data_IF_847569732497
#
_entry.id   IF_847569732497
#
_cell.length_a   1.000
_cell.length_b   1.000
_cell.length_c   1.000
_cell.angle_alpha   90.00
_cell.angle_beta   90.00
_cell.angle_gamma   90.00
#
_symmetry.space_group_name_H-M   'P 1'
#
loop_
_entity.id
_entity.type
_entity.pdbx_description
1 polymer ?
#
# COMPACT_ATOMS: atom_id res chain seq x y z
N UNK A 1 -28.74 -50.79 30.65
CA UNK A 1 -27.37 -51.44 30.57
C UNK A 1 -26.89 -51.71 29.18
N UNK A 2 -26.42 -50.58 28.22
CA UNK A 2 -24.85 -50.51 28.11
C UNK A 2 -24.83 -51.62 27.08
N UNK A 3 -24.28 -51.41 26.28
CA UNK A 3 -23.11 -50.34 25.24
C UNK A 3 -22.96 -50.03 23.84
N UNK A 4 -22.61 -48.73 23.93
CA UNK A 4 -22.04 -48.49 22.09
C UNK A 4 -20.79 -49.18 21.68
N UNK A 5 -20.79 -49.04 20.27
CA UNK A 5 -19.40 -48.69 20.10
C UNK A 5 -19.91 -48.53 18.35
N UNK A 6 -20.01 -47.05 17.94
CA UNK A 6 -18.97 -46.39 17.93
C UNK A 6 -18.09 -46.82 16.21
N UNK A 7 -18.45 -46.64 15.12
CA UNK A 7 -17.65 -46.92 13.80
C UNK A 7 -17.45 -45.00 13.87
N UNK A 8 -16.29 -45.08 13.71
CA UNK A 8 -15.08 -44.04 13.95
C UNK A 8 -15.18 -44.08 12.22
N UNK A 9 -16.02 -43.07 11.59
CA UNK A 9 -15.33 -42.66 9.90
C UNK A 9 -14.34 -41.75 10.13
N UNK A 10 -12.98 -42.47 9.76
CA UNK A 10 -12.03 -41.65 9.78
C UNK A 10 -11.94 -40.63 8.52
N UNK A 11 -12.10 -39.27 9.03
CA UNK A 11 -11.70 -38.16 7.96
C UNK A 11 -10.73 -37.92 7.83
N UNK A 12 -10.38 -38.31 6.44
CA UNK A 12 -8.90 -38.21 6.32
C UNK A 12 -8.93 -36.10 6.07
N UNK A 13 -8.39 -35.62 6.97
CA UNK A 13 -7.40 -34.63 6.86
C UNK A 13 -6.87 -34.49 5.70
N UNK A 14 -7.13 -34.14 4.57
CA UNK A 14 -6.21 -34.03 3.66
C UNK A 14 -5.48 -32.28 4.80
N UNK A 15 -4.28 -32.70 4.90
CA UNK A 15 -3.58 -31.56 5.44
C UNK A 15 -2.91 -31.15 4.17
N UNK A 16 -3.44 -30.07 3.09
CA UNK A 16 -2.86 -28.98 2.74
C UNK A 16 -1.89 -28.85 3.49
N UNK A 17 -0.09 -28.88 3.27
CA UNK A 17 0.31 -28.52 3.41
C UNK A 17 0.33 -27.25 2.75
N UNK A 18 -0.44 -25.81 3.05
CA UNK A 18 0.21 -24.72 2.49
C UNK A 18 1.56 -24.52 2.52
N UNK A 19 2.38 -24.61 1.28
CA UNK A 19 3.83 -24.16 1.41
C UNK A 19 3.45 -22.42 1.90
N UNK A 20 4.60 -22.39 3.13
CA UNK A 20 4.03 -20.80 3.69
C UNK A 20 4.17 -20.14 2.77
N UNK A 21 3.29 -19.42 2.67
CA UNK A 21 3.48 -17.95 2.05
C UNK A 21 3.94 -17.36 2.62
N UNK A 22 5.38 -16.52 2.21
CA UNK A 22 6.79 -15.90 3.38
C UNK A 22 5.99 -14.56 3.56
N UNK A 23 4.97 -13.86 2.74
CA UNK A 23 3.78 -12.81 3.10
C UNK A 23 2.45 -13.80 3.53
N UNK A 24 1.45 -13.04 4.73
CA UNK A 24 0.17 -13.16 4.60
C UNK A 24 -0.26 -12.55 3.11
N UNK A 25 -0.05 -11.06 2.44
CA UNK A 25 -0.58 -10.84 1.65
C UNK A 25 0.33 -9.58 0.83
N UNK A 26 0.33 -9.26 -0.59
CA UNK A 26 1.07 -8.27 -0.91
C UNK A 26 0.15 -6.83 -1.66
N UNK A 27 0.89 -5.63 -1.42
CA UNK A 27 0.19 -4.44 -2.34
C UNK A 27 0.85 -4.56 -3.90
N UNK A 28 0.06 -4.68 -4.57
CA UNK A 28 0.38 -4.71 -6.35
C UNK A 28 -0.12 -3.73 -6.71
N UNK A 29 0.65 -3.34 -7.82
CA UNK A 29 0.79 -1.82 -8.47
C UNK A 29 0.79 -2.42 -10.23
N UNK A 30 -0.42 -2.85 -10.59
CA UNK A 30 0.29 -3.10 -11.76
C UNK A 30 1.14 -2.32 -12.77
N UNK A 31 0.94 -0.83 -12.63
CA UNK A 31 1.91 -0.37 -13.77
C UNK A 31 3.40 -0.80 -14.05
N UNK A 32 3.64 -0.69 -15.02
CA UNK A 32 5.03 -1.52 -15.56
C UNK A 32 6.04 -0.28 -15.09
N UNK A 33 7.19 -0.56 -15.23
CA UNK A 33 9.10 0.17 -14.50
C UNK A 33 8.26 1.74 -15.37
N UNK A 34 8.01 1.45 -16.76
CA UNK A 34 8.06 2.95 -17.21
C UNK A 34 6.50 3.92 -17.18
N UNK A 35 6.04 3.02 -16.46
CA UNK A 35 4.62 3.75 -15.36
C UNK A 35 3.29 3.70 -17.09
N UNK A 36 3.05 2.56 -17.81
CA UNK A 36 2.74 2.24 -18.34
C UNK A 36 1.51 1.49 -18.00
N UNK A 37 0.44 1.41 -18.75
CA UNK A 37 -0.72 0.23 -17.73
C UNK A 37 -0.08 -0.45 -17.85
N UNK A 38 -0.46 -1.78 -17.24
CA UNK A 38 -0.16 -3.73 -17.64
C UNK A 38 -1.53 -4.28 -18.46
N UNK A 39 -1.69 -4.44 -19.55
CA UNK A 39 -2.32 -5.54 -20.00
C UNK A 39 -2.58 -7.12 -18.98
N UNK A 40 -3.48 -7.90 -19.42
CA UNK A 40 -3.56 -9.20 -18.68
C UNK A 40 -2.29 -10.10 -19.00
N UNK A 41 -1.58 -9.87 -19.43
CA UNK A 41 -0.04 -11.57 -19.54
C UNK A 41 0.54 -11.00 -19.05
N UNK A 42 0.39 -9.40 -18.75
CA UNK A 42 1.81 -8.64 -17.90
C UNK A 42 1.69 -9.12 -16.34
N UNK A 43 -0.09 -8.89 -16.05
CA UNK A 43 -0.01 -9.10 -15.06
C UNK A 43 -0.49 -11.11 -14.21
N UNK A 44 -0.68 -11.60 -15.32
CA UNK A 44 -0.33 -13.11 -15.36
C UNK A 44 1.24 -13.81 -15.38
N UNK A 45 2.15 -12.89 -15.63
CA UNK A 45 3.47 -12.47 -15.50
C UNK A 45 4.26 -12.12 -13.99
N UNK A 46 3.00 -11.22 -13.42
CA UNK A 46 3.59 -10.59 -12.44
C UNK A 46 3.28 -11.81 -11.15
N UNK A 47 1.89 -12.39 -11.59
CA UNK A 47 1.73 -13.34 -10.46
C UNK A 47 1.74 -14.49 -10.43
N UNK A 48 2.78 -14.92 -11.45
CA UNK A 48 3.63 -15.95 -11.82
C UNK A 48 4.98 -15.73 -11.30
N UNK A 49 5.33 -15.29 -10.80
CA UNK A 49 6.15 -14.17 -10.32
C UNK A 49 5.87 -14.08 -8.89
N UNK A 50 5.07 -14.22 -8.35
CA UNK A 50 4.84 -13.43 -7.08
C UNK A 50 4.23 -15.12 -6.23
N UNK A 51 3.80 -16.14 -7.18
CA UNK A 51 3.42 -17.00 -6.26
C UNK A 51 4.11 -18.06 -5.41
N UNK A 52 5.33 -17.97 -5.31
CA UNK A 52 6.51 -18.54 -4.36
C UNK A 52 5.79 -17.79 -2.73
N UNK A 53 5.74 -16.34 -2.76
CA UNK A 53 5.53 -15.55 -1.36
C UNK A 53 4.22 -15.57 -1.39
N UNK A 54 2.92 -15.75 -1.77
CA UNK A 54 1.54 -15.35 -1.32
C UNK A 54 1.02 -15.67 -2.97
N UNK A 55 -0.66 -15.81 -2.24
CA UNK A 55 -1.70 -15.86 -2.95
C UNK A 55 -2.67 -14.97 -3.03
N UNK A 56 -2.06 -13.91 -2.22
CA UNK A 56 -3.02 -13.23 -1.91
C UNK A 56 -2.60 -11.76 -1.98
N UNK A 57 -2.72 -10.79 -2.90
CA UNK A 57 -2.68 -9.23 -3.55
C UNK A 57 -3.64 -8.20 -2.79
N UNK A 58 -3.26 -7.14 -3.10
CA UNK A 58 -4.42 -5.67 -3.12
C UNK A 58 -4.03 -4.74 -4.44
N UNK A 59 -4.90 -4.24 -4.50
CA UNK A 59 -4.93 -3.06 -5.81
C UNK A 59 -5.35 -2.00 -5.69
N UNK A 60 -4.84 -1.19 -5.96
CA UNK A 60 -5.80 0.58 -5.27
C UNK A 60 -6.85 1.15 -5.66
N UNK A 61 -6.95 0.92 -6.96
CA UNK A 61 -7.99 1.74 -7.73
C UNK A 61 -8.34 0.25 -8.53
N UNK A 62 -9.70 -0.05 -9.64
CA UNK A 62 -9.76 -0.89 -10.24
C UNK A 62 -10.25 -0.37 -11.80
N UNK A 63 -10.34 1.00 -11.77
CA UNK A 63 -10.25 2.02 -12.86
C UNK A 63 -9.10 2.52 -13.82
N UNK A 64 -8.30 2.68 -12.39
CA UNK A 64 -6.76 3.43 -12.99
C UNK A 64 -6.58 2.28 -13.59
N UNK A 65 -5.77 2.92 -14.79
CA UNK A 65 -5.17 1.68 -16.08
C UNK A 65 -5.97 0.72 -16.55
N UNK A 66 -7.39 0.71 -15.73
CA UNK A 66 -8.43 -0.35 -15.87
C UNK A 66 -7.74 -1.99 -15.05
N UNK A 67 -7.25 -1.53 -14.10
CA UNK A 67 -6.55 -2.61 -13.28
C UNK A 67 -7.20 -3.55 -12.59
N UNK A 68 -8.63 -3.89 -12.38
CA UNK A 68 -9.13 -4.47 -12.00
C UNK A 68 -9.89 -5.42 -13.15
N UNK A 69 -10.12 -5.31 -14.36
CA UNK A 69 -10.28 -6.30 -15.26
C UNK A 69 -9.06 -7.14 -15.37
N UNK A 70 -7.86 -7.02 -15.93
CA UNK A 70 -6.59 -7.40 -16.39
C UNK A 70 -6.65 -8.56 -14.81
N UNK A 71 -6.82 -8.08 -13.88
CA UNK A 71 -6.35 -8.91 -12.19
C UNK A 71 -7.03 -9.65 -12.06
N UNK A 72 -9.03 -9.73 -12.29
CA UNK A 72 -9.68 -10.75 -11.88
C UNK A 72 -9.33 -11.71 -13.46
N UNK A 73 -9.37 -11.25 -14.55
CA UNK A 73 -9.27 -12.12 -15.63
C UNK A 73 -7.57 -13.22 -15.21
N UNK A 74 -6.89 -12.56 -14.93
CA UNK A 74 -5.41 -13.45 -14.55
C UNK A 74 -5.71 -14.21 -13.42
N UNK A 75 -6.55 -14.27 -12.36
CA UNK A 75 -6.99 -15.01 -11.56
C UNK A 75 -8.16 -16.06 -11.62
N UNK A 76 -9.07 -15.57 -12.35
CA UNK A 76 -10.08 -16.68 -12.78
C UNK A 76 -10.30 -18.18 -12.61
N UNK A 77 -8.88 -18.37 -12.98
CA UNK A 77 -8.83 -20.02 -12.82
C UNK A 77 -7.89 -20.52 -11.71
N UNK A 78 -7.54 -19.91 -10.85
CA UNK A 78 -6.45 -19.93 -9.97
C UNK A 78 -6.99 -19.97 -8.62
N UNK A 79 -6.23 -20.34 -7.28
CA UNK A 79 -6.77 -20.17 -6.16
C UNK A 79 -6.75 -18.32 -5.42
N UNK A 80 -5.71 -17.59 -6.00
CA UNK A 80 -5.58 -16.25 -5.63
C UNK A 80 -6.15 -15.13 -4.91
N UNK A 81 -6.38 -14.57 -4.82
CA UNK A 81 -6.94 -13.90 -3.25
C UNK A 81 -6.65 -12.33 -3.65
N UNK A 82 -8.32 -11.06 -3.72
CA UNK A 82 -7.58 -10.20 -4.01
C UNK A 82 -8.28 -8.94 -3.26
N UNK A 83 -8.07 -8.29 -2.73
CA UNK A 83 -8.59 -6.98 -2.04
C UNK A 83 -8.77 -5.78 -3.07
N UNK A 84 -9.51 -5.12 -3.69
CA UNK A 84 -9.99 -4.26 -4.55
C UNK A 84 -10.33 -2.97 -4.05
N UNK A 85 -9.17 -2.12 -4.17
CA UNK A 85 -9.82 -0.58 -3.95
C UNK A 85 -10.34 0.46 -5.16
N UNK A 86 -11.16 1.01 -4.08
CA UNK A 86 -12.17 2.03 -5.07
C UNK A 86 -11.15 3.66 -4.11
N UNK A 87 -10.42 4.17 -5.16
CA UNK A 87 -9.39 5.28 -5.12
C UNK A 87 -10.33 6.69 -4.79
N UNK A 88 -10.18 7.10 -3.73
CA UNK A 88 -11.04 8.52 -2.71
C UNK A 88 -9.76 8.97 -3.15
N UNK A 89 -10.28 10.43 -4.41
CA UNK A 89 -9.10 11.68 -4.64
C UNK A 89 -9.93 12.48 -4.12
N UNK A 90 -9.47 14.19 -4.77
CA UNK A 90 -9.84 15.37 -4.35
C UNK A 90 -11.55 14.73 -5.37
N UNK A 91 -12.49 14.91 -4.31
CA UNK A 91 -14.18 15.08 -4.81
C UNK A 91 -14.08 14.01 -4.86
N UNK A 92 -14.97 13.60 -6.21
CA UNK A 92 -16.10 12.17 -6.35
C UNK A 92 -15.45 11.62 -7.16
N UNK A 93 -15.11 12.25 -8.30
CA UNK A 93 -14.77 11.44 -9.36
C UNK A 93 -14.60 10.22 -9.63
N UNK A 94 -13.42 10.27 -8.93
CA UNK A 94 -12.49 9.09 -8.88
C UNK A 94 -12.91 7.81 -7.81
N UNK A 95 -13.60 7.96 -7.18
CA UNK A 95 -14.77 7.22 -6.17
C UNK A 95 -15.78 7.12 -7.19
N UNK A 96 -16.41 7.59 -7.89
CA UNK A 96 -17.74 7.58 -8.66
C UNK A 96 -17.56 6.53 -10.24
N UNK A 97 -16.00 6.81 -10.31
CA UNK A 97 -15.18 5.87 -11.51
C UNK A 97 -14.68 4.30 -10.99
N UNK A 98 -14.32 4.35 -10.23
CA UNK A 98 -13.76 2.89 -9.27
C UNK A 98 -15.59 2.44 -9.16
N UNK A 99 -16.50 3.06 -8.75
CA UNK A 99 -17.76 2.46 -8.35
C UNK A 99 -18.24 1.74 -9.26
N UNK A 100 -18.74 2.85 -10.08
CA UNK A 100 -19.11 2.35 -11.66
C UNK A 100 -18.13 1.06 -12.32
N UNK A 101 -17.23 0.70 -12.37
CA UNK A 101 -16.52 -0.07 -12.50
C UNK A 101 -16.53 -1.04 -12.21
N UNK A 102 -16.54 -1.29 -10.67
CA UNK A 102 -16.81 -2.36 -9.79
C UNK A 102 -18.02 -2.96 -10.11
N UNK A 103 -19.49 -2.11 -10.45
CA UNK A 103 -20.89 -3.04 -10.79
C UNK A 103 -20.52 -3.64 -12.25
N UNK A 104 -19.54 -3.34 -13.31
CA UNK A 104 -19.26 -3.47 -14.60
C UNK A 104 -18.71 -4.67 -14.33
N UNK A 105 -18.08 -4.85 -13.47
CA UNK A 105 -16.32 -6.03 -13.10
C UNK A 105 -17.60 -7.21 -12.73
N UNK A 106 -18.64 -6.80 -11.78
CA UNK A 106 -19.75 -7.83 -10.94
C UNK A 106 -20.11 -8.62 -12.17
N UNK A 107 -20.74 -8.12 -13.47
CA UNK A 107 -21.04 -8.95 -14.14
C UNK A 107 -20.49 -9.80 -15.42
N UNK A 108 -19.05 -9.73 -14.83
CA UNK A 108 -18.23 -10.70 -16.01
C UNK A 108 -17.50 -11.75 -14.93
N UNK A 109 -17.36 -11.05 -13.46
CA UNK A 109 -16.66 -12.10 -12.78
C UNK A 109 -17.12 -12.47 -11.80
N UNK A 110 -17.00 -14.05 -11.05
CA UNK A 110 -17.47 -14.17 -9.79
C UNK A 110 -16.44 -13.83 -8.68
N UNK A 111 -17.00 -12.37 -8.37
CA UNK A 111 -16.35 -11.44 -7.12
C UNK A 111 -16.48 -12.45 -5.73
N UNK A 112 -17.09 -13.07 -5.55
CA UNK A 112 -17.18 -13.67 -4.03
C UNK A 112 -16.00 -14.66 -3.75
N UNK A 113 -16.05 -15.44 -5.05
CA UNK A 113 -14.47 -16.48 -5.26
C UNK A 113 -13.33 -15.74 -4.83
N UNK A 114 -12.77 -14.64 -5.54
CA UNK A 114 -11.54 -14.01 -5.31
C UNK A 114 -11.39 -12.85 -4.69
N UNK A 115 -12.59 -12.37 -4.63
CA UNK A 115 -12.43 -10.88 -4.01
C UNK A 115 -12.63 -11.08 -2.25
N UNK A 116 -11.53 -10.49 -1.54
CA UNK A 116 -11.51 -10.58 0.03
C UNK A 116 -12.28 -9.47 1.00
N UNK A 117 -11.73 -8.27 0.22
CA UNK A 117 -12.77 -6.98 0.71
C UNK A 117 -12.64 -5.73 -0.84
N UNK A 118 -13.64 -4.73 -0.07
CA UNK A 118 -13.48 -3.63 -1.16
C UNK A 118 -12.79 -2.62 0.12
N UNK A 119 -12.08 -2.01 -0.61
CA UNK A 119 -11.15 -0.78 0.49
C UNK A 119 -11.38 0.35 -0.43
N UNK A 120 -12.28 1.23 0.46
CA UNK A 120 -12.84 2.66 0.10
C UNK A 120 -11.80 3.39 0.56
N UNK A 121 -11.17 3.80 -0.37
CA UNK A 121 -9.98 4.84 -0.19
C UNK A 121 -9.12 4.31 0.13
N UNK A 122 -7.48 5.09 0.31
CA UNK A 122 -6.50 5.03 0.82
C UNK A 122 -6.35 6.34 1.22
N UNK A 123 -5.70 6.71 2.49
CA UNK A 123 -5.00 7.82 3.00
C UNK A 123 -5.75 9.37 2.40
N UNK A 124 -7.51 8.71 2.31
CA UNK A 124 -7.94 10.58 1.61
C UNK A 124 -8.06 10.94 3.07
N UNK A 125 -8.68 10.85 4.42
CA UNK A 125 -8.15 11.61 5.55
C UNK A 125 -7.02 11.98 5.53
N UNK A 126 -6.04 11.32 5.57
CA UNK A 126 -4.31 11.97 5.64
C UNK A 126 -3.86 13.09 4.92
N UNK A 127 -4.13 12.91 3.59
CA UNK A 127 -4.09 13.98 2.54
C UNK A 127 -4.94 15.40 2.72
N UNK A 128 -6.06 14.67 3.51
CA UNK A 128 -6.97 16.05 4.07
C UNK A 128 -7.86 16.44 2.65
N UNK A 129 -8.50 15.35 2.21
CA UNK A 129 -8.92 15.36 0.90
C UNK A 129 -11.03 14.56 0.99
N UNK A 130 -10.90 14.16 2.47
CA UNK A 130 -11.88 13.90 3.08
C UNK A 130 -12.01 13.87 4.03
N UNK A 131 -13.56 14.27 4.82
CA UNK A 131 -13.58 13.76 6.15
C UNK A 131 -13.75 12.43 6.80
N UNK A 132 -13.83 12.16 7.80
CA UNK A 132 -14.15 10.74 8.58
C UNK A 132 -15.69 10.59 7.99
N UNK A 133 -16.38 11.74 8.06
CA UNK A 133 -17.85 11.34 7.76
C UNK A 133 -17.95 11.26 6.37
N UNK A 134 -17.29 12.05 5.37
CA UNK A 134 -17.26 11.81 4.31
C UNK A 134 -17.07 10.55 3.67
N UNK A 135 -15.32 10.21 4.37
CA UNK A 135 -15.30 9.09 4.12
C UNK A 135 -16.89 7.33 4.14
N UNK A 136 -16.86 7.99 5.58
CA UNK A 136 -18.06 6.94 5.77
C UNK A 136 -19.47 6.51 4.84
N UNK A 137 -19.82 7.84 4.45
CA UNK A 137 -20.72 7.99 3.41
C UNK A 137 -20.68 7.10 1.98
N UNK A 138 -19.21 7.25 1.70
CA UNK A 138 -19.01 6.46 1.04
C UNK A 138 -18.54 5.23 0.79
N UNK A 139 -18.20 4.67 2.25
CA UNK A 139 -18.53 3.42 2.51
C UNK A 139 -19.80 2.30 2.39
N UNK A 140 -20.58 3.96 3.52
CA UNK A 140 -22.14 2.87 3.29
C UNK A 140 -22.61 3.02 1.93
N UNK A 141 -22.22 4.14 0.70
CA UNK A 141 -22.82 3.72 -0.47
C UNK A 141 -22.46 2.44 -1.09
N UNK A 142 -20.63 2.24 -0.50
CA UNK A 142 -20.05 0.92 -1.82
C UNK A 142 -20.97 -0.50 -0.83
N UNK A 143 -21.50 -0.35 0.25
CA UNK A 143 -22.30 -1.16 0.92
C UNK A 143 -23.76 -1.38 0.12
N UNK A 144 -24.19 -0.33 0.24
CA UNK A 144 -25.32 -0.52 -0.50
C UNK A 144 -25.35 -0.94 -2.28
N UNK A 145 -24.41 -0.62 -2.84
CA UNK A 145 -24.24 -0.92 -4.13
C UNK A 145 -23.80 -2.37 -4.36
N UNK A 146 -23.18 -3.07 -3.34
CA UNK A 146 -23.13 -4.69 -3.02
C UNK A 146 -23.78 -5.60 -2.97
N UNK A 147 -24.60 -4.78 -2.02
CA UNK A 147 -26.31 -5.98 -1.93
C UNK A 147 -27.57 -5.35 -2.79
N UNK A 148 -27.01 -4.30 -3.73
CA UNK A 148 -27.79 -4.68 -4.78
C UNK A 148 -27.51 -5.38 -5.88
N UNK A 149 -25.96 -5.37 -5.36
CA UNK A 149 -25.24 -6.54 -7.16
C UNK A 149 -25.38 -8.06 -6.44
N UNK A 150 -25.95 -8.18 -4.86
CA UNK A 150 -26.16 -9.58 -4.25
C UNK A 150 -24.63 -9.87 -4.14
N UNK A 151 -24.14 -9.28 -3.52
CA UNK A 151 -22.69 -9.31 -3.49
C UNK A 151 -22.63 -8.92 -1.62
N UNK A 152 -23.38 -8.05 -0.85
CA UNK A 152 -23.57 -7.86 0.33
C UNK A 152 -22.44 -8.85 1.05
N UNK A 153 -21.84 -10.12 1.08
CA UNK A 153 -21.30 -10.57 2.34
C UNK A 153 -19.91 -10.41 1.95
N UNK A 154 -19.51 -9.95 0.46
CA UNK A 154 -17.82 -8.88 0.46
C UNK A 154 -17.77 -8.33 1.78
N UNK A 155 -16.95 -8.08 2.59
CA UNK A 155 -16.44 -6.91 3.21
C UNK A 155 -16.32 -5.63 2.97
N UNK A 156 -16.27 -4.41 3.40
CA UNK A 156 -16.29 -3.14 2.95
C UNK A 156 -15.72 -2.76 3.92
N UNK A 157 -14.30 -2.17 3.70
CA UNK A 157 -13.22 -1.27 4.87
C UNK A 157 -12.54 0.14 3.74
N UNK A 158 -12.05 0.96 4.98
CA UNK A 158 -10.89 1.63 4.05
C UNK A 158 -9.60 1.60 4.96
N UNK A 159 -8.94 2.06 4.29
CA UNK A 159 -6.93 2.00 4.69
C UNK A 159 -6.88 3.54 4.94
N UNK A 160 -6.17 3.89 5.95
CA UNK A 160 -5.78 5.45 6.39
C UNK A 160 -5.27 4.86 7.63
N UNK A 161 -4.68 6.33 8.05
CA UNK A 161 -3.33 6.42 9.28
C UNK A 161 -4.08 6.11 10.29
N UNK A 162 -4.03 5.21 10.92
CA UNK A 162 -5.01 4.65 11.92
C UNK A 162 -5.09 6.11 13.18
N UNK A 163 -4.14 6.99 13.56
CA UNK A 163 -4.44 8.02 14.48
C UNK A 163 -5.36 8.77 13.97
N UNK A 164 -5.97 9.11 12.75
CA UNK A 164 -7.02 9.91 11.94
C UNK A 164 -8.08 9.29 11.89
N UNK A 165 -8.47 8.15 12.21
CA UNK A 165 -10.04 7.08 12.29
C UNK A 165 -10.44 7.00 13.44
N UNK A 166 -11.51 8.04 13.69
CA UNK A 166 -12.54 7.91 14.50
C UNK A 166 -13.40 7.04 14.79
N UNK A 167 -14.27 7.40 15.90
CA UNK A 167 -15.50 6.22 15.36
C UNK A 167 -16.48 6.14 14.22
N UNK A 168 -16.96 6.87 13.70
CA UNK A 168 -17.33 8.07 12.45
C UNK A 168 -17.02 6.50 11.63
N UNK A 169 -15.60 6.73 11.56
CA UNK A 169 -15.43 5.85 10.02
C UNK A 169 -14.95 4.10 10.58
N UNK A 170 -14.65 4.20 11.80
CA UNK A 170 -14.53 3.08 12.02
C UNK A 170 -15.83 1.86 12.70
N UNK A 171 -16.91 2.87 12.81
CA UNK A 171 -18.13 2.09 12.82
C UNK A 171 -18.82 1.64 11.33
N UNK A 172 -18.58 1.99 10.49
CA UNK A 172 -19.11 2.15 8.86
C UNK A 172 -18.34 0.91 8.17
N UNK A 173 -16.81 0.72 8.67
CA UNK A 173 -16.12 -0.39 8.19
C UNK A 173 -16.76 -1.85 8.57
N UNK A 174 -16.37 -3.07 8.23
CA UNK A 174 -16.90 -4.15 8.94
C UNK A 174 -15.43 -5.02 9.51
N UNK A 175 -14.63 -3.94 9.06
CA UNK A 175 -13.38 -4.33 9.77
C UNK A 175 -12.04 -3.21 9.60
N UNK A 176 -11.13 -3.12 10.43
CA UNK A 176 -10.39 -1.32 10.07
C UNK A 176 -9.02 -1.97 9.22
N UNK A 177 -8.64 -1.41 8.40
CA UNK A 177 -7.49 -1.11 8.02
C UNK A 177 -6.12 -0.28 8.41
N UNK A 178 -5.84 -0.01 8.75
CA UNK A 178 -4.12 0.50 8.72
C UNK A 178 -3.26 0.85 7.78
N UNK A 179 -2.73 1.88 7.09
CA UNK A 179 -1.35 2.27 6.57
C UNK A 179 -0.03 2.61 7.89
N UNK A 180 0.85 2.04 7.82
CA UNK A 180 1.87 2.65 8.71
C UNK A 180 2.99 2.85 8.11
N UNK A 181 3.98 3.38 8.20
CA UNK A 181 5.69 3.92 7.88
C UNK A 181 6.68 4.56 8.45
N UNK A 182 6.96 3.23 9.37
CA UNK A 182 8.37 3.66 10.68
C UNK A 182 9.48 4.71 9.75
N UNK A 183 9.84 4.27 8.22
CA UNK A 183 10.73 5.51 7.85
C UNK A 183 10.15 6.81 7.53
N UNK A 184 8.95 6.99 7.15
CA UNK A 184 8.16 8.40 7.32
C UNK A 184 8.06 8.94 8.35
N UNK A 185 8.67 8.24 9.61
CA UNK A 185 8.71 8.92 10.60
C UNK A 185 10.09 9.07 11.16
N UNK A 186 10.59 8.79 10.39
CA UNK A 186 12.29 9.13 10.66
C UNK A 186 13.04 8.21 11.30
N UNK A 187 12.27 7.04 11.78
CA UNK A 187 12.73 6.30 12.58
C UNK A 187 14.32 5.43 12.55
N UNK A 188 15.27 5.13 13.25
CA UNK A 188 16.04 4.05 12.98
C UNK A 188 15.32 2.35 12.95
N UNK A 189 15.86 1.68 11.82
CA UNK A 189 15.43 0.67 11.82
C UNK A 189 14.96 -0.17 12.58
N UNK A 190 16.38 -0.56 14.23
CA UNK A 190 15.99 -1.29 15.30
C UNK A 190 15.30 -0.89 16.13
N UNK A 191 14.06 0.22 15.82
CA UNK A 191 13.58 0.71 16.68
C UNK A 191 12.09 0.63 15.96
N UNK A 192 11.49 0.30 14.83
CA UNK A 192 10.98 0.76 13.89
C UNK A 192 9.47 -0.14 13.77
N UNK A 193 10.06 -1.63 14.16
CA UNK A 193 8.87 -2.40 13.93
C UNK A 193 7.80 -2.33 15.66
N UNK A 194 8.79 -1.76 16.58
CA UNK A 194 8.15 -1.65 18.06
C UNK A 194 7.37 -0.49 17.81
N UNK A 195 8.09 0.86 17.36
CA UNK A 195 7.07 1.97 17.45
C UNK A 195 5.69 1.64 16.29
N UNK A 196 5.52 0.53 15.36
CA UNK A 196 4.63 0.96 14.36
C UNK A 196 3.61 0.06 15.12
N UNK A 197 4.08 -1.19 16.15
CA UNK A 197 2.93 -2.33 16.88
C UNK A 197 2.48 -1.23 17.80
N UNK A 198 2.80 -0.30 18.85
CA UNK A 198 2.61 1.02 19.35
C UNK A 198 1.14 1.28 19.08
N UNK A 199 1.82 2.03 17.79
CA UNK A 199 0.61 2.76 17.35
C UNK A 199 -1.01 2.11 16.19
N UNK A 200 -0.48 0.68 16.40
CA UNK A 200 -1.28 -0.36 15.73
C UNK A 200 -2.08 -0.73 17.69
N UNK A 201 -1.51 -1.23 18.36
CA UNK A 201 -2.13 -1.17 19.73
C UNK A 201 -3.56 -0.04 20.15
N UNK A 202 -2.42 0.90 19.81
CA UNK A 202 -3.65 2.16 20.37
C UNK A 202 -4.60 2.12 18.96
N UNK A 203 -4.89 2.03 18.10
CA UNK A 203 -5.76 1.85 16.73
C UNK A 203 -6.80 0.37 17.32
N UNK A 204 -6.22 -0.97 17.97
CA UNK A 204 -7.08 -1.90 18.51
C UNK A 204 -7.79 -1.37 19.41
N UNK A 205 -7.09 -0.57 20.42
CA UNK A 205 -8.39 0.20 21.59
C UNK A 205 -9.24 1.01 21.20
N UNK A 206 -9.09 1.97 20.25
CA UNK A 206 -10.18 2.73 19.63
C UNK A 206 -11.16 1.66 19.04
N UNK A 207 -10.79 1.06 18.67
CA UNK A 207 -11.71 -0.28 17.54
C UNK A 207 -12.63 -1.10 17.98
N UNK A 208 -12.21 -1.05 19.77
CA UNK A 208 -13.40 -1.83 20.56
C UNK A 208 -14.09 -3.08 20.24
N UNK A 209 -13.03 -3.86 19.56
CA UNK A 209 -13.06 -5.35 19.48
C UNK A 209 -13.37 -5.51 18.19
N UNK A 210 -13.33 -4.58 17.28
CA UNK A 210 -13.42 -4.93 15.57
C UNK A 210 -12.39 -5.10 15.25
N UNK A 211 -12.06 -5.91 14.43
CA UNK A 211 -11.12 -6.90 13.82
C UNK A 211 -10.10 -5.56 13.00
N UNK A 212 -9.09 -5.36 13.55
CA UNK A 212 -7.45 -4.45 12.78
C UNK A 212 -6.51 -5.26 11.70
N UNK A 213 -6.72 -4.52 10.59
CA UNK A 213 -5.61 -5.19 9.97
C UNK A 213 -4.65 -4.22 9.39
N UNK A 214 -3.52 -4.54 8.94
CA UNK A 214 -2.39 -4.03 8.61
C UNK A 214 -2.81 -3.75 6.66
N UNK A 215 -3.25 -2.66 6.53
CA UNK A 215 -2.86 -2.20 4.72
C UNK A 215 -2.25 -2.17 4.05
N UNK A 216 -1.06 -1.35 4.94
CA UNK A 216 0.39 -1.13 4.00
C UNK A 216 1.45 -0.79 5.69
N UNK A 217 2.47 -1.45 5.19
CA UNK A 217 3.64 -0.86 5.83
C UNK A 217 4.96 -1.52 5.26
N UNK A 218 6.13 -1.09 4.88
CA UNK A 218 7.50 -1.57 4.34
C UNK A 218 8.43 -0.74 5.02
N UNK A 219 9.62 -1.00 3.63
CA UNK A 219 11.11 0.16 4.20
C UNK A 219 11.70 0.11 2.94
N UNK A 220 11.73 1.19 2.31
CA UNK A 220 12.52 1.08 1.28
C UNK A 220 14.17 0.78 0.91
N UNK A 221 14.79 0.26 -0.20
CA UNK A 221 16.09 -0.33 -0.69
C UNK A 221 16.80 0.61 -0.70
N UNK A 222 16.44 1.67 -1.09
CA UNK A 222 16.88 2.97 -1.83
C UNK A 222 16.59 4.28 -1.74
N UNK A 223 16.85 5.51 -2.16
CA UNK A 223 16.64 6.53 -2.28
C UNK A 223 16.98 7.08 -0.98
N UNK A 224 16.77 8.52 -0.75
CA UNK A 224 17.00 9.48 0.10
C UNK A 224 16.63 9.36 1.79
N UNK A 225 17.78 9.62 2.86
CA UNK A 225 17.53 9.00 3.56
C UNK A 225 16.41 10.44 4.86
N UNK A 226 15.48 9.72 5.43
CA UNK A 226 14.85 10.89 6.20
C UNK A 226 15.12 10.78 7.71
N UNK A 227 15.45 11.50 8.54
CA UNK A 227 15.65 11.93 10.08
C UNK A 227 16.81 10.51 10.22
N UNK A 228 16.49 9.31 11.39
CA UNK A 228 17.32 8.09 11.11
C UNK A 228 17.04 6.89 10.50
N UNK A 229 15.94 7.17 9.58
CA UNK A 229 15.84 6.02 8.56
C UNK A 229 16.63 5.97 7.42
N UNK A 230 17.51 5.38 7.44
CA UNK A 230 18.37 4.88 6.13
C UNK A 230 17.44 3.57 5.60
N UNK A 231 16.96 3.82 4.01
CA UNK A 231 16.91 2.77 3.15
C UNK A 231 18.30 2.61 2.50
N UNK A 232 17.83 0.56 2.76
CA UNK A 232 18.71 0.15 2.14
C UNK A 232 18.31 -1.49 2.01
N UNK A 233 18.72 -2.35 1.55
CA UNK A 233 18.42 -3.66 1.39
C UNK A 233 18.45 -4.09 2.78
N UNK A 234 19.59 -4.27 3.52
CA UNK A 234 20.31 -4.46 4.50
C UNK A 234 18.89 -4.09 6.17
N UNK A 235 18.29 -2.35 6.14
CA UNK A 235 17.34 -2.64 6.58
C UNK A 235 15.94 -2.77 6.36
N UNK A 236 15.84 -2.55 4.84
CA UNK A 236 14.92 -3.44 4.76
C UNK A 236 14.51 -4.80 5.50
N UNK A 237 15.67 -5.50 5.11
CA UNK A 237 15.18 -6.95 5.57
C UNK A 237 15.26 -7.18 7.52
N UNK A 238 15.85 -6.03 8.12
CA UNK A 238 15.89 -5.82 9.63
C UNK A 238 14.33 -5.66 9.85
N UNK A 239 14.01 -4.88 9.21
CA UNK A 239 12.25 -3.98 9.19
C UNK A 239 11.23 -5.46 8.85
N UNK A 240 11.39 -5.51 8.04
CA UNK A 240 10.33 -7.23 7.27
C UNK A 240 10.59 -8.14 8.25
N UNK A 241 11.88 -8.57 8.66
CA UNK A 241 11.74 -10.25 10.05
C UNK A 241 10.98 -9.35 11.44
N UNK A 242 11.71 -8.39 11.87
CA UNK A 242 10.92 -7.86 13.05
C UNK A 242 9.13 -7.53 12.93
N UNK A 243 9.05 -7.09 11.61
CA UNK A 243 7.39 -6.55 11.44
C UNK A 243 6.65 -8.38 11.45
N UNK A 244 7.21 -9.03 10.48
CA UNK A 244 6.76 -10.48 10.23
C UNK A 244 6.24 -11.67 11.34
N UNK A 245 7.59 -11.28 11.97
CA UNK A 245 7.54 -12.31 13.43
C UNK A 245 6.80 -11.68 14.17
N UNK A 246 6.77 -10.60 14.63
CA UNK A 246 5.78 -10.40 15.50
C UNK A 246 3.68 -10.44 14.60
N UNK A 247 4.17 -9.90 13.45
CA UNK A 247 2.45 -10.39 12.85
C UNK A 247 2.02 -11.81 12.58
N UNK A 248 2.98 -12.76 12.72
CA UNK A 248 2.77 -13.88 12.92
C UNK A 248 2.86 -14.31 14.33
N UNK A 249 3.58 -13.92 15.64
CA UNK A 249 2.92 -14.20 16.96
C UNK A 249 1.48 -13.65 17.40
N UNK A 250 1.29 -12.77 16.42
CA UNK A 250 0.04 -12.24 17.29
C UNK A 250 -1.11 -12.48 16.77
N UNK A 251 -1.07 -13.26 15.22
CA UNK A 251 -1.63 -13.91 14.36
C UNK A 251 -2.68 -12.50 13.57
N UNK A 252 -1.76 -11.66 13.17
CA UNK A 252 -1.95 -10.12 12.52
C UNK A 252 -2.19 -10.35 11.05
N UNK A 253 -3.52 -10.27 10.53
CA UNK A 253 -3.40 -10.01 8.79
C UNK A 253 -2.86 -8.85 8.89
N UNK A 254 -2.01 -8.70 7.31
CA UNK A 254 -1.18 -7.21 6.54
C UNK A 254 -0.67 -7.75 5.05
N UNK A 255 -0.98 -6.25 4.92
CA UNK A 255 -0.76 -6.62 3.25
C UNK A 255 1.03 -5.77 3.29
N UNK A 256 1.97 -6.93 3.01
CA UNK A 256 3.70 -5.66 2.52
C UNK A 256 3.24 -5.19 1.91
N UNK A 257 4.02 -3.71 1.65
CA UNK A 257 4.58 -2.75 0.62
C UNK A 257 5.87 -2.62 0.50
N UNK A 258 5.64 -3.33 -1.00
CA UNK A 258 4.94 -3.85 -1.73
C UNK A 258 5.69 -5.32 -2.76
N UNK A 259 4.93 -5.39 -3.79
CA UNK A 259 5.01 -6.39 -4.01
C UNK A 259 6.53 -6.26 -5.51
N UNK A 260 6.32 -5.63 -5.84
CA UNK A 260 7.41 -4.97 -7.36
C UNK A 260 7.85 -3.32 -7.40
N UNK A 261 9.33 -3.40 -7.22
CA UNK A 261 9.37 -1.91 -7.34
C UNK A 261 8.54 -1.22 -8.69
N UNK A 262 8.91 0.17 -8.31
CA UNK A 262 7.98 0.74 -9.11
C UNK A 262 8.74 1.97 -9.91
N UNK A 263 9.90 2.13 -10.92
CA UNK A 263 11.10 3.04 -10.89
C UNK A 263 10.12 4.24 -11.38
N UNK A 264 8.84 4.24 -12.30
CA UNK A 264 8.09 5.16 -12.90
C UNK A 264 7.61 6.04 -11.65
N UNK A 265 7.74 6.48 -10.49
CA UNK A 265 7.48 6.98 -9.28
C UNK A 265 9.10 8.40 -9.40
N UNK A 266 10.14 7.62 -10.20
CA UNK A 266 11.73 8.76 -9.87
C UNK A 266 10.68 9.82 -11.13
N UNK A 267 11.14 10.99 -10.54
CA UNK A 267 11.05 12.46 -12.16
C UNK A 267 12.68 12.44 -12.22
N UNK A 268 12.65 12.27 -13.86
CA UNK A 268 13.68 13.20 -14.41
C UNK A 268 14.38 14.10 -14.13
N UNK A 269 15.43 13.72 -13.63
CA UNK A 269 16.37 14.81 -12.74
C UNK A 269 16.45 15.32 -11.56
N UNK A 270 15.55 14.68 -10.51
CA UNK A 270 15.42 14.63 -9.53
C UNK A 270 16.60 13.53 -8.56
N UNK A 271 16.98 13.90 -7.27
CA UNK A 271 17.24 12.54 -6.56
C UNK A 271 16.39 11.16 -6.04
N UNK A 272 16.26 10.37 -6.09
CA UNK A 272 15.94 9.08 -6.44
C UNK A 272 15.01 8.86 -5.36
N UNK A 273 13.69 8.81 -5.79
CA UNK A 273 12.25 8.61 -5.02
C UNK A 273 12.37 7.36 -3.96
N UNK A 274 12.17 7.16 -2.91
CA UNK A 274 12.11 6.05 -2.21
C UNK A 274 11.28 5.00 -2.61
N UNK A 275 10.20 5.80 -2.83
CA UNK A 275 8.28 5.76 -3.58
C UNK A 275 8.80 4.17 -4.50
N UNK A 276 10.13 4.27 -4.87
CA UNK A 276 10.46 3.33 -6.52
C UNK A 276 10.87 2.21 -6.09
N UNK A 277 11.34 1.85 -4.63
CA UNK A 277 12.44 0.70 -4.36
C UNK A 277 11.31 0.40 -2.48
N UNK A 278 10.32 -0.10 -2.67
CA UNK A 278 9.71 -0.63 -1.99
C UNK A 278 9.74 -2.38 -1.86
N UNK A 279 9.73 -2.43 -3.73
CA UNK A 279 9.30 -4.00 -3.76
C UNK A 279 10.13 -4.89 -3.29
N UNK A 280 9.66 -5.97 -3.22
CA UNK A 280 10.27 -7.45 -2.51
C UNK A 280 11.27 -7.74 -3.76
N UNK A 281 10.35 -7.65 -5.23
CA UNK A 281 11.33 -7.75 -6.57
C UNK A 281 11.53 -6.62 -7.33
N UNK A 282 12.41 -6.83 -7.78
CA UNK A 282 12.45 -6.04 -8.93
C UNK A 282 11.87 -5.65 -10.43
N UNK A 283 11.61 -4.77 -10.82
CA UNK A 283 10.87 -4.76 -12.20
C UNK A 283 11.08 -6.41 -13.22
N UNK A 284 12.15 -6.60 -13.13
CA UNK A 284 12.42 -8.07 -14.03
C UNK A 284 12.35 -9.45 -13.08
N UNK A 285 11.58 -8.84 -12.23
CA UNK A 285 11.26 -10.28 -11.08
C UNK A 285 12.34 -10.79 -10.78
N UNK A 286 13.59 -10.17 -9.86
CA UNK A 286 14.24 -10.71 -9.53
C UNK A 286 14.40 -10.04 -8.11
N UNK A 287 14.57 -11.35 -6.91
CA UNK A 287 14.19 -10.87 -5.70
C UNK A 287 15.35 -9.90 -5.78
N UNK A 288 14.81 -8.88 -4.45
CA UNK A 288 16.02 -7.93 -3.88
C UNK A 288 16.97 -8.40 -2.44
N UNK A 289 16.31 -9.53 -1.58
CA UNK A 289 17.37 -9.81 -0.54
C UNK A 289 17.94 -11.25 -0.66
N UNK A 290 19.20 -11.30 -0.13
CA UNK A 290 19.79 -12.76 -0.21
C UNK A 290 19.24 -13.83 0.48
N UNK A 291 19.77 -14.89 -0.39
CA UNK A 291 19.38 -16.04 0.33
C UNK A 291 17.69 -16.79 0.25
N UNK A 292 17.60 -17.63 0.55
CA UNK A 292 16.25 -18.65 0.81
C UNK A 292 16.18 -19.38 1.80
N UNK A 293 15.33 -19.09 2.93
CA UNK A 293 14.52 -17.86 2.97
C UNK A 293 15.31 -17.30 3.74
N UNK A 294 14.33 -15.43 3.29
CA UNK A 294 15.24 -13.95 3.52
C UNK A 294 15.64 -14.34 5.03
N UNK A 295 14.94 -14.83 5.61
CA UNK A 295 14.66 -14.45 7.36
C UNK A 295 13.88 -16.00 7.71
N UNK A 296 14.48 -16.27 9.75
CA UNK A 296 13.42 -17.55 10.10
C UNK A 296 12.99 -16.64 11.02
N UNK A 297 12.22 -16.57 11.63
CA UNK A 297 11.34 -16.35 13.34
C UNK A 297 11.76 -17.13 14.15
N UNK A 298 12.71 -17.26 14.76
CA UNK A 298 13.11 -17.68 15.83
C UNK A 298 11.74 -18.68 16.49
N UNK A 299 11.55 -19.49 16.59
CA UNK A 299 10.14 -19.91 17.61
C UNK A 299 10.96 -19.93 19.36
N UNK A 300 10.66 -18.83 19.71
CA UNK A 300 10.89 -18.64 21.20
C UNK A 300 10.49 -19.99 22.25
N UNK A 301 10.66 -20.81 21.60
CA UNK A 301 10.83 -22.23 22.61
C UNK A 301 11.71 -22.16 23.47
N UNK A 302 11.75 -21.50 24.73
CA UNK A 302 12.01 -21.18 26.51
C UNK A 302 13.11 -22.32 26.19
N UNK A 303 14.18 -21.97 25.72
CA UNK A 303 15.60 -22.56 25.95
C UNK A 303 16.21 -22.16 27.54
N UNK A 304 15.52 -22.46 28.37
CA UNK A 304 15.58 -22.01 29.69
C UNK A 304 16.89 -22.96 29.66
N UNK A 305 18.22 -22.53 29.56
CA UNK A 305 19.91 -22.37 29.71
C UNK A 305 19.67 -22.00 31.40
N UNK A 306 20.07 -22.92 31.76
CA UNK A 306 19.96 -22.78 33.32
C UNK A 306 21.42 -22.85 33.33
N UNK A 307 22.38 -21.59 33.02
CA UNK A 307 23.57 -21.76 33.94
C UNK A 307 23.51 -21.36 35.03
N UNK A 308 23.73 -22.71 36.00
CA UNK A 308 24.23 -22.60 37.07
C UNK A 308 25.67 -21.83 37.69
N UNK A 309 25.63 -20.94 37.95
CA UNK A 309 27.27 -20.35 38.42
C UNK A 309 27.03 -20.35 39.62
N UNK A 310 28.42 -21.24 40.56
CA UNK A 310 28.20 -21.18 41.71
C UNK A 310 29.43 -19.87 42.13
N UNK A 311 29.63 -19.46 43.02
CA UNK A 311 30.23 -18.77 43.53
C UNK A 311 31.41 -19.19 44.27
N UNK A 312 32.56 -18.71 43.71
CA UNK A 312 34.18 -19.41 44.60
C UNK A 312 34.32 -17.80 45.20
N UNK A 313 34.10 -17.65 46.46
CA UNK A 313 35.37 -16.22 46.64
C UNK A 313 36.90 -16.81 46.64
N UNK A 314 37.44 -15.49 46.28
CA UNK A 314 38.78 -15.05 46.34
C UNK A 314 39.51 -14.21 46.82
N UNK A 315 39.73 -13.68 48.20
CA UNK A 315 40.22 -12.56 48.37
C UNK A 315 41.25 -11.83 48.12
N UNK A 316 41.76 -10.37 47.58
CA UNK A 316 42.86 -9.94 46.98
C UNK A 316 43.09 -9.06 48.53
N UNK A 317 44.68 -9.51 48.66
CA UNK A 317 45.49 -9.44 49.92
C UNK A 317 46.06 -7.63 49.28
N UNK A 318 46.68 -7.08 50.81
CA UNK A 318 46.28 -5.66 51.34
C UNK A 318 48.29 -5.24 50.72
N UNK A 319 48.42 -4.03 50.16
CA UNK A 319 49.61 -3.26 50.44
C UNK A 319 49.08 -2.00 50.06
N UNK A 320 49.52 -0.78 50.82
CA UNK A 320 49.68 0.89 50.94
C UNK A 320 50.76 0.93 51.76
N UNK A 321 51.30 2.28 51.65
CA UNK A 321 51.05 3.05 50.58
C UNK A 321 52.40 3.87 50.18
N UNK A 322 52.31 4.95 48.77
CA UNK A 322 52.88 6.07 49.40
C UNK A 322 52.07 7.24 48.77
N UNK A 323 52.66 8.59 49.35
CA UNK A 323 51.91 9.61 49.96
C UNK A 323 52.39 10.90 48.59
N UNK A 324 51.77 11.50 48.13
CA UNK A 324 52.32 12.93 47.76
C UNK A 324 50.84 13.66 47.68
N UNK A 325 51.08 15.17 48.61
CA UNK A 325 49.62 15.76 48.51
C UNK A 325 50.17 16.92 47.79
N UNK A 326 49.06 17.42 47.05
CA UNK A 326 49.00 18.74 46.88
C UNK A 326 47.43 19.40 46.40
N UNK A 327 47.19 20.25 47.65
CA UNK A 327 45.53 21.19 47.46
C UNK A 327 45.85 22.27 46.46
N UNK A 328 44.60 22.71 45.84
CA UNK A 328 44.21 24.15 46.21
C UNK A 328 42.92 24.65 45.52
N UNK A 329 41.82 24.97 46.18
CA UNK A 329 40.91 26.10 45.70
C UNK A 329 39.91 26.25 44.38
N UNK A 330 38.41 25.65 44.72
CA UNK A 330 37.42 26.46 44.45
C UNK A 330 37.79 28.43 44.64
N UNK A 331 36.96 28.85 43.79
CA UNK A 331 36.33 29.58 44.52
C UNK A 331 34.27 29.40 43.72
N UNK A 332 33.07 29.38 44.86
CA UNK A 332 32.14 30.10 44.45
C UNK A 332 32.02 31.20 44.32
N UNK A 333 31.13 32.04 43.66
CA UNK A 333 29.22 31.77 43.68
C UNK A 333 28.55 32.89 42.41
N UNK A 334 27.70 32.50 42.08
CA UNK A 334 26.75 33.96 41.61
C UNK A 334 25.04 33.30 41.38
N UNK A 335 24.41 33.81 41.91
CA UNK A 335 22.94 33.53 41.77
C UNK A 335 22.73 34.53 40.77
N UNK A 336 21.74 34.12 39.66
CA UNK A 336 20.30 35.23 39.20
C UNK A 336 19.35 34.40 38.11
N UNK A 337 18.08 34.14 38.33
CA UNK A 337 17.22 34.67 37.92
C UNK A 337 17.21 33.93 36.29
N UNK A 338 16.22 33.04 36.24
CA UNK A 338 14.67 33.31 35.22
C UNK A 338 14.69 34.21 33.68
N UNK A 339 14.64 32.59 32.65
CA UNK A 339 13.92 33.01 31.54
C UNK A 339 13.37 31.69 30.53
N UNK A 340 12.22 31.70 31.00
CA UNK A 340 11.68 30.53 29.81
C UNK A 340 12.03 30.89 28.80
N UNK A 341 12.57 30.06 27.68
CA UNK A 341 12.35 29.99 26.43
C UNK A 341 11.38 28.76 25.59
N UNK A 342 10.77 29.16 24.51
CA UNK A 342 9.33 28.34 24.17
C UNK A 342 10.36 27.30 22.92
N UNK A 343 9.87 26.45 23.26
CA UNK A 343 10.33 25.33 22.32
C UNK A 343 9.84 25.27 21.08
N UNK A 344 10.04 25.63 19.97
CA UNK A 344 9.51 25.76 18.10
C UNK A 344 8.89 24.77 17.57
N UNK A 345 7.91 24.31 17.99
CA UNK A 345 7.37 23.47 17.49
C UNK A 345 7.27 23.39 15.47
N UNK A 346 7.60 21.58 15.55
CA UNK A 346 8.47 21.58 13.96
C UNK A 346 7.04 21.25 13.25
N UNK A 347 6.25 22.10 12.35
CA UNK A 347 5.72 21.40 11.87
C UNK A 347 6.12 20.19 10.56
N UNK A 348 4.94 18.92 10.95
CA UNK A 348 5.48 18.06 9.55
C UNK A 348 5.25 18.31 8.78
N UNK A 349 6.31 18.11 7.61
CA UNK A 349 6.16 17.88 6.18
C UNK A 349 5.29 17.18 5.35
N UNK A 350 4.26 17.39 5.03
CA UNK A 350 3.63 16.67 3.75
C UNK A 350 3.67 16.06 2.43
N UNK A 351 3.82 14.94 2.44
CA UNK A 351 4.86 14.40 1.33
C UNK A 351 3.61 14.68 0.00
N UNK A 352 4.41 15.93 -0.82
CA UNK A 352 2.93 16.20 -1.76
C UNK A 352 3.17 14.96 -2.68
N UNK A 353 2.20 14.63 -3.36
CA UNK A 353 1.86 13.79 -4.18
C UNK A 353 1.68 14.94 -5.73
N UNK A 354 1.83 14.17 -6.34
CA UNK A 354 1.59 15.10 -7.83
C UNK A 354 0.06 15.36 -8.15
N UNK A 355 -0.30 17.26 -7.28
CA UNK A 355 -1.54 17.21 -8.09
C UNK A 355 -1.93 17.35 -9.72
N UNK A 356 -2.83 16.88 -9.99
CA UNK A 356 -3.06 16.71 -11.79
C UNK A 356 -3.25 18.14 -12.13
N UNK A 357 -2.70 19.27 -12.68
CA UNK A 357 -3.16 20.21 -13.26
C UNK A 357 -3.57 20.04 -14.60
N UNK A 358 -5.06 19.78 -14.75
CA UNK A 358 -5.64 19.83 -16.13
C UNK A 358 -4.99 21.46 -16.73
N UNK A 359 -4.21 21.42 -17.55
CA UNK A 359 -3.49 22.81 -18.33
C UNK A 359 -5.47 23.17 -19.33
N UNK A 360 -5.84 23.77 -18.45
CA UNK A 360 -7.34 24.94 -19.22
C UNK A 360 -6.40 25.05 -20.72
N UNK A 361 -6.70 24.54 -21.93
CA UNK A 361 -6.70 25.66 -23.17
C UNK A 361 -8.20 26.25 -23.37
N UNK A 362 -7.72 27.49 -23.53
CA UNK A 362 -8.84 28.57 -23.66
C UNK A 362 -8.81 29.09 -24.98
N UNK A 363 -10.04 28.17 -24.90
CA UNK A 363 -10.93 28.20 -26.18
C UNK A 363 -12.39 29.25 -26.52
N UNK A 364 -12.00 30.54 -27.11
CA UNK A 364 -13.08 31.74 -27.21
C UNK A 364 -14.13 30.85 -27.76
N UNK A 365 -15.42 31.21 -26.97
CA UNK A 365 -16.12 30.84 -27.55
C UNK A 365 -16.95 32.29 -27.16
N UNK A 366 -17.23 32.29 -28.72
CA UNK A 366 -18.13 33.38 -29.19
C UNK A 366 -19.71 33.42 -28.82
N UNK A 367 -20.48 34.20 -28.25
CA UNK A 367 -21.70 33.76 -27.18
C UNK A 367 -22.40 34.24 -28.96
N UNK A 368 -24.03 33.10 -29.01
CA UNK A 368 -24.72 32.83 -29.66
C UNK A 368 -25.89 32.63 -29.03
N UNK A 369 -26.68 34.05 -28.52
CA UNK A 369 -28.08 33.47 -27.92
C UNK A 369 -29.40 32.86 -28.76
N UNK A 370 -29.47 31.75 -28.51
CA UNK A 370 -30.91 30.94 -28.75
C UNK A 370 -32.02 30.54 -27.90
N UNK A 371 -33.36 31.31 -27.65
CA UNK A 371 -34.16 31.54 -27.27
C UNK A 371 -35.16 30.48 -27.23
N UNK A 372 -34.89 29.40 -26.62
CA UNK A 372 -36.04 28.05 -26.28
C UNK A 372 -37.39 28.89 -26.21
N UNK A 373 -38.42 28.22 -26.77
CA UNK A 373 -39.91 28.26 -26.96
C UNK A 373 -40.83 26.69 -26.27
N UNK A 374 -41.22 26.30 -24.92
CA UNK A 374 -42.06 25.16 -25.01
C UNK A 374 -43.06 24.77 -26.02
N UNK A 375 -43.04 23.59 -26.56
CA UNK A 375 -44.74 22.59 -26.43
C UNK A 375 -44.09 21.19 -26.28
N UNK A 376 -45.36 20.65 -26.27
CA UNK A 376 -45.30 19.10 -25.74
C UNK A 376 -45.89 18.07 -27.09
N UNK A 377 -45.32 16.58 -26.74
CA UNK A 377 -45.96 15.68 -28.07
C UNK A 377 -44.91 14.57 -28.45
N UNK A 378 -45.66 13.27 -27.77
CA UNK A 378 -45.65 12.21 -28.29
C UNK A 378 -44.85 11.05 -29.39
N UNK A 379 -44.22 9.92 -28.55
CA UNK A 379 -44.17 8.58 -29.46
C UNK A 379 -42.83 8.18 -30.77
N UNK A 380 -42.49 7.40 -30.43
CA UNK A 380 -42.62 6.33 -31.47
C UNK A 380 -41.03 6.29 -32.31
N UNK A 381 -40.22 5.28 -32.48
CA UNK A 381 -39.40 4.48 -33.53
C UNK A 381 -38.43 4.95 -34.64
N UNK A 382 -37.27 4.68 -34.60
CA UNK A 382 -36.62 4.99 -35.60
C UNK A 382 -35.70 3.62 -35.98
N UNK A 383 -35.72 2.72 -36.88
CA UNK A 383 -34.52 1.36 -37.07
C UNK A 383 -33.81 2.05 -38.37
N UNK A 384 -32.70 1.91 -38.17
CA UNK A 384 -31.51 2.28 -38.54
C UNK A 384 -31.75 1.68 -40.68
N UNK A 385 -31.59 2.80 -41.20
CA UNK A 385 -30.85 2.39 -42.43
C UNK A 385 -29.87 2.88 -43.14
N UNK A 386 -28.94 1.91 -44.24
CA UNK A 386 -27.73 2.50 -44.42
C UNK A 386 -28.06 3.26 -45.84
N UNK A 387 -26.98 4.22 -46.56
CA UNK A 387 -26.41 4.64 -47.86
C UNK A 387 -25.49 5.14 -47.72
N UNK A 388 -24.42 5.34 -48.45
CA UNK A 388 -23.23 5.66 -48.87
C UNK A 388 -23.48 6.97 -49.65
N UNK A 389 -22.19 7.88 -49.48
CA UNK A 389 -21.60 8.17 -50.88
C UNK A 389 -20.00 8.84 -50.82
N UNK A 390 -19.89 8.51 -52.40
CA UNK A 390 -17.79 8.76 -52.09
C UNK A 390 -18.31 10.39 -52.62
N UNK A 391 -17.01 10.88 -52.15
CA UNK A 391 -16.11 11.87 -53.30
C UNK A 391 -15.00 11.65 -53.69
N UNK A 392 -14.66 12.27 -54.52
CA UNK A 392 -13.21 12.32 -55.58
C UNK A 392 -12.09 13.15 -55.38
N UNK A 393 -11.04 11.94 -55.73
CA UNK A 393 -9.27 12.36 -55.70
C UNK A 393 -9.30 14.17 -56.32
N UNK A 394 -7.84 14.70 -56.53
CA UNK A 394 -7.25 15.68 -56.96
C UNK A 394 -6.12 15.27 -56.84
N UNK A 395 -5.21 15.28 -58.21
CA UNK A 395 -3.57 15.31 -58.61
C UNK A 395 -3.13 15.92 -58.10
N UNK A 396 -1.61 16.72 -57.34
CA UNK A 396 -0.12 17.03 -58.09
C UNK A 396 0.85 16.72 -57.49
N UNK A 397 1.78 16.25 -59.07
CA UNK A 397 2.94 16.02 -59.08
C UNK A 397 3.86 16.78 -58.57
N UNK A 398 5.12 16.24 -58.18
CA UNK A 398 6.28 15.83 -59.14
C UNK A 398 7.85 15.47 -58.28
N UNK A 399 8.55 14.88 -59.30
CA UNK A 399 9.80 14.03 -58.49
C UNK A 399 10.86 15.31 -58.60
N UNK A 400 12.33 15.05 -58.11
CA UNK A 400 13.59 14.13 -58.18
C UNK A 400 14.57 14.97 -57.85
N UNK A 401 15.24 14.25 -56.74
CA UNK A 401 16.53 14.09 -56.55
C UNK A 401 18.04 14.96 -57.52
N UNK A 402 19.32 14.45 -57.11
CA UNK A 402 20.33 14.57 -56.03
C UNK A 402 21.41 15.36 -55.65
N UNK A 403 22.54 14.75 -54.05
CA UNK A 403 23.98 14.77 -54.87
C UNK A 403 24.56 16.35 -53.51
N UNK A 404 25.14 16.47 -52.96
CA UNK A 404 26.40 15.97 -52.57
C UNK A 404 26.88 15.95 -50.98
N UNK A 405 27.77 15.68 -50.00
CA UNK A 405 28.68 15.91 -49.46
C UNK A 405 30.16 16.57 -49.87
N UNK A 406 30.69 17.57 -49.55
CA UNK A 406 32.15 17.17 -48.11
C UNK A 406 32.23 18.44 -47.54
N UNK A 407 33.23 18.09 -46.99
CA UNK A 407 34.00 18.09 -45.47
C UNK A 407 34.09 19.64 -44.22
N UNK A 408 34.34 19.37 -43.01
CA UNK A 408 35.36 19.13 -42.29
C UNK A 408 35.81 20.64 -42.21
N UNK A 409 36.81 20.84 -40.77
CA UNK A 409 37.28 21.83 -40.25
C UNK A 409 36.05 22.43 -39.52
N UNK A 410 36.10 23.01 -38.00
CA UNK A 410 37.43 23.19 -37.23
C UNK A 410 37.29 22.66 -35.81
#
# INVERSE_FOLDING_TARGET
MKLNDMLVLAIAAASGVSASTDFWGLNYNPKRADGSCANVYDVMNDLNALSNYTDTIRIYSVKDCNHGEPVLRAIENTDWKVYLGLWVGEGDLAYELDKAELRRLSQYFDLKRHVQAIIVGSESIYRGEHTTSDLAAKITDTKMLLEELGLGEIPVTTADVGYLMDSTVIDAVDFVMTNGFPYWEGLDVNIAAEQFYKHLDELIERAGGKKVMVSETGWPTNGEKLGNAVPSTENSLIYMRDFICEARARNLDYLWFSAIDAPWTNMPGEPPNVEAYFGILTPNYTPKYPGDPWFTCENNSTTTSSSSLSPSMSTPELSTPEIFTSETSMPETFISETSTSEIPTSTPITPQFPSFTVSRTRRTRTRSRCRVPKTTINTNSCIPTTRSSRTRRSRRTTRSRPTASPQRTS
#
